data_IF_205267163561
#
_entry.id   IF_205267163561
#
_cell.length_a   1.000
_cell.length_b   1.000
_cell.length_c   1.000
_cell.angle_alpha   90.00
_cell.angle_beta   90.00
_cell.angle_gamma   90.00
#
_symmetry.space_group_name_H-M   'P 1'
#
loop_
_entity.id
_entity.type
_entity.pdbx_description
1 polymer ?
#
# COMPACT_ATOMS: atom_id res chain seq x y z
N UNK A 1 -70.13 25.52 -18.91
CA UNK A 1 -69.64 25.56 -17.70
C UNK A 1 -68.11 25.33 -17.80
N UNK A 2 -67.37 26.61 -16.86
CA UNK A 2 -65.89 26.58 -17.04
C UNK A 2 -65.45 25.34 -16.25
N UNK A 3 -63.85 25.19 -16.88
CA UNK A 3 -63.19 24.13 -16.33
C UNK A 3 -61.79 24.24 -16.22
N UNK A 4 -61.44 25.42 -15.52
CA UNK A 4 -60.00 25.93 -15.23
C UNK A 4 -59.36 25.00 -14.34
N UNK A 5 -58.46 24.76 -15.42
CA UNK A 5 -56.62 23.50 -14.77
C UNK A 5 -56.22 23.71 -14.46
N UNK A 6 -55.25 24.17 -13.33
CA UNK A 6 -54.31 24.57 -12.93
C UNK A 6 -53.16 23.60 -13.86
N UNK A 7 -52.10 24.47 -14.32
CA UNK A 7 -50.67 24.35 -14.25
C UNK A 7 -50.06 24.11 -13.58
N UNK A 8 -50.00 22.85 -12.47
CA UNK A 8 -48.75 22.36 -11.32
C UNK A 8 -47.56 22.46 -11.79
N UNK A 9 -46.69 23.53 -11.70
CA UNK A 9 -44.96 23.30 -12.28
C UNK A 9 -44.55 22.59 -11.62
N UNK A 10 -43.91 21.01 -12.05
CA UNK A 10 -43.44 20.13 -11.22
C UNK A 10 -41.72 20.70 -11.35
N UNK A 11 -41.16 21.35 -10.91
CA UNK A 11 -39.48 21.59 -10.50
C UNK A 11 -38.90 20.61 -10.56
N UNK A 12 -38.50 19.97 -11.58
CA UNK A 12 -37.85 18.82 -11.37
C UNK A 12 -36.11 19.04 -10.76
N UNK A 13 -35.80 19.25 -9.68
CA UNK A 13 -34.69 19.09 -9.37
C UNK A 13 -33.97 18.12 -9.20
N UNK A 14 -32.97 17.83 -10.87
CA UNK A 14 -31.88 17.20 -11.31
C UNK A 14 -30.94 17.32 -10.41
N UNK A 15 -31.18 16.01 -9.63
CA UNK A 15 -29.64 15.33 -9.35
C UNK A 15 -28.73 15.07 -10.53
N UNK A 16 -27.86 15.92 -10.21
CA UNK A 16 -26.80 16.14 -11.13
C UNK A 16 -25.89 15.38 -10.49
N UNK A 17 -25.52 13.70 -10.88
CA UNK A 17 -24.86 12.70 -11.26
C UNK A 17 -23.17 13.15 -10.95
N UNK A 18 -22.67 13.61 -10.54
CA UNK A 18 -21.60 14.03 -10.55
C UNK A 18 -20.29 13.09 -11.20
N UNK A 19 -19.71 13.05 -12.41
CA UNK A 19 -18.50 12.03 -12.37
C UNK A 19 -17.55 12.14 -11.67
N UNK A 20 -17.09 10.86 -11.72
CA UNK A 20 -15.62 10.98 -11.27
C UNK A 20 -14.45 12.00 -11.23
N UNK A 21 -13.76 12.71 -10.55
CA UNK A 21 -12.76 13.48 -10.29
C UNK A 21 -11.55 13.16 -10.46
N UNK A 22 -10.38 12.82 -11.49
CA UNK A 22 -9.38 12.15 -11.60
C UNK A 22 -7.88 12.91 -10.63
N UNK A 23 -8.15 14.22 -10.94
CA UNK A 23 -7.73 15.17 -10.17
C UNK A 23 -7.34 15.32 -8.60
N UNK A 24 -8.94 14.71 -8.14
CA UNK A 24 -9.02 14.58 -6.52
C UNK A 24 -8.56 13.16 -5.96
N UNK A 25 -8.72 12.09 -7.37
CA UNK A 25 -8.45 10.81 -6.99
C UNK A 25 -6.57 10.68 -7.30
N UNK A 26 -6.30 11.37 -7.91
CA UNK A 26 -4.86 11.59 -7.90
C UNK A 26 -4.09 12.09 -6.78
N UNK A 27 -4.85 12.93 -6.11
CA UNK A 27 -4.49 13.87 -4.70
C UNK A 27 -4.66 12.76 -3.33
N UNK A 28 -5.75 11.94 -3.96
CA UNK A 28 -5.78 11.49 -2.38
C UNK A 28 -5.17 9.84 -2.48
N UNK A 29 -4.54 9.51 -3.87
CA UNK A 29 -3.38 8.37 -3.52
C UNK A 29 -2.32 8.45 -3.08
N UNK A 30 -1.99 9.81 -2.39
CA UNK A 30 -0.84 10.09 -2.29
C UNK A 30 -0.61 9.29 -0.39
N UNK A 31 -1.69 9.35 0.07
CA UNK A 31 -2.30 8.79 0.88
C UNK A 31 -1.96 6.83 1.06
N UNK A 32 -2.31 6.53 0.20
CA UNK A 32 -2.46 5.08 -0.80
C UNK A 32 -0.55 4.84 -1.28
N UNK A 33 -0.04 6.01 -1.01
CA UNK A 33 1.25 5.57 -1.70
C UNK A 33 2.59 5.30 -0.82
N UNK A 34 2.39 5.38 0.20
CA UNK A 34 2.74 4.69 1.17
C UNK A 34 3.25 3.28 1.12
N UNK A 35 2.28 2.22 1.26
CA UNK A 35 2.17 1.25 1.29
C UNK A 35 1.80 0.31 -0.04
N UNK A 36 1.21 1.13 -0.96
CA UNK A 36 1.25 0.60 -2.34
C UNK A 36 1.67 1.35 -3.24
N UNK A 37 2.91 2.18 -3.07
CA UNK A 37 3.47 2.48 -4.05
C UNK A 37 2.64 4.15 -4.89
N UNK A 38 3.73 5.08 -5.50
CA UNK A 38 3.32 6.16 -5.94
C UNK A 38 2.06 6.22 -6.61
N UNK A 39 2.58 5.37 -7.68
CA UNK A 39 1.21 4.73 -8.78
C UNK A 39 0.20 3.82 -8.29
N UNK A 40 0.64 2.92 -7.11
CA UNK A 40 -0.69 1.89 -6.67
C UNK A 40 -0.02 0.33 -7.37
N UNK A 41 1.71 0.42 -7.59
CA UNK A 41 2.17 -0.58 -8.31
C UNK A 41 2.21 -2.24 -7.63
N UNK A 42 2.01 -1.38 -5.80
CA UNK A 42 2.51 -2.63 -4.50
C UNK A 42 4.13 -2.54 -5.06
N UNK A 43 4.64 -3.42 -3.90
CA UNK A 43 5.81 -4.11 -3.76
C UNK A 43 6.40 -5.35 -3.57
N UNK A 44 6.94 -6.04 -4.62
CA UNK A 44 7.11 -7.39 -4.09
C UNK A 44 8.30 -7.83 -2.83
N UNK A 45 7.92 -8.81 -2.09
CA UNK A 45 8.42 -9.06 -0.80
C UNK A 45 7.63 -7.69 0.55
N UNK A 46 7.02 -7.30 -0.03
CA UNK A 46 5.79 -6.93 0.86
C UNK A 46 4.31 -7.63 0.33
N UNK A 47 3.45 -7.30 1.60
CA UNK A 47 1.67 -7.68 1.72
C UNK A 47 1.13 -6.24 0.87
N UNK A 48 1.65 -5.36 -0.05
CA UNK A 48 1.22 -4.40 -0.46
C UNK A 48 0.68 -4.65 -1.91
N UNK A 49 -0.55 -5.01 -2.51
CA UNK A 49 -0.62 -5.36 -3.51
C UNK A 49 -1.07 -4.15 -4.25
N UNK A 50 -0.66 -4.83 -5.58
CA UNK A 50 -1.04 -3.70 -6.63
C UNK A 50 -2.30 -3.22 -7.00
N UNK A 51 -2.56 -2.32 -6.98
CA UNK A 51 -4.28 -1.72 -7.24
C UNK A 51 -4.24 -1.08 -8.36
N UNK A 52 -2.84 -0.32 -8.92
CA UNK A 52 -2.94 0.50 -10.42
C UNK A 52 -3.81 -0.78 -11.42
N UNK A 53 -4.59 -0.10 -11.99
CA UNK A 53 -5.46 -1.05 -13.32
C UNK A 53 -6.16 -2.23 -12.92
N UNK A 54 -6.19 -2.09 -11.29
CA UNK A 54 -7.92 -2.42 -10.82
C UNK A 54 -9.14 -2.19 -11.48
N UNK A 55 -10.17 -3.21 -11.29
CA UNK A 55 -11.35 -3.00 -11.92
C UNK A 55 -11.89 -1.45 -11.01
N UNK A 56 -12.05 -0.46 -11.23
CA UNK A 56 -13.23 0.68 -10.55
C UNK A 56 -14.36 0.00 -9.61
N UNK A 57 -14.74 -0.44 -9.61
CA UNK A 57 -16.14 -1.48 -9.25
C UNK A 57 -15.40 -2.29 -8.16
N UNK A 58 -14.00 -2.84 -8.16
CA UNK A 58 -13.57 -3.50 -7.21
C UNK A 58 -12.90 -2.47 -6.36
N UNK A 59 -11.48 -2.20 -6.29
CA UNK A 59 -11.71 -0.90 -5.19
C UNK A 59 -12.75 -0.30 -4.25
N UNK A 60 -13.60 0.30 -4.98
CA UNK A 60 -14.98 0.70 -4.53
C UNK A 60 -15.05 0.04 -3.48
N UNK A 61 -15.63 -1.46 -3.51
CA UNK A 61 -15.53 -2.67 -2.94
C UNK A 61 -14.74 -3.11 -1.86
N UNK A 62 -13.46 -3.35 -2.14
CA UNK A 62 -12.41 -3.90 -1.37
C UNK A 62 -12.83 -2.13 -0.16
N UNK A 63 -12.56 -1.36 -0.56
CA UNK A 63 -11.99 -0.06 0.12
C UNK A 63 -13.55 0.13 1.40
N UNK A 64 -14.57 0.00 0.60
CA UNK A 64 -15.58 -0.03 1.41
C UNK A 64 -15.56 -1.24 2.64
N UNK A 65 -15.53 -2.60 2.10
CA UNK A 65 -15.06 -3.84 3.09
C UNK A 65 -14.30 -3.46 3.89
N UNK A 66 -13.59 -2.89 3.82
CA UNK A 66 -12.33 -2.24 4.79
C UNK A 66 -13.07 -1.36 5.76
N UNK A 67 -13.66 -0.35 5.32
CA UNK A 67 -14.07 0.41 6.01
C UNK A 67 -15.53 0.01 7.02
N UNK A 68 -16.19 -1.34 6.09
CA UNK A 68 -17.31 -1.61 7.10
C UNK A 68 -16.30 -2.64 7.94
N UNK A 69 -15.35 -3.52 7.51
CA UNK A 69 -14.79 -4.63 8.27
C UNK A 69 -15.25 -5.95 8.02
N UNK A 70 -15.55 -5.85 7.08
CA UNK A 70 -15.60 -7.27 5.81
C UNK A 70 -14.26 -7.95 5.83
N UNK A 71 -13.72 -6.93 5.36
CA UNK A 71 -12.18 -7.26 4.99
C UNK A 71 -11.57 -7.12 5.93
N UNK A 72 -10.59 -7.80 6.40
CA UNK A 72 -9.74 -7.54 7.65
C UNK A 72 -8.04 -7.51 7.23
N UNK A 73 -7.86 -6.27 7.37
CA UNK A 73 -6.12 -6.28 7.10
C UNK A 73 -5.72 -5.35 8.03
N UNK A 74 -4.97 -5.30 9.11
CA UNK A 74 -4.82 -4.48 10.34
C UNK A 74 -4.07 -3.21 9.89
N UNK A 75 -3.09 -2.93 8.56
CA UNK A 75 -2.88 -2.27 8.22
C UNK A 75 -3.76 -1.41 7.30
N UNK A 76 -4.59 -1.89 6.68
CA UNK A 76 -5.37 -1.09 5.43
C UNK A 76 -6.19 -0.23 6.77
N UNK A 77 -6.88 -1.25 7.66
CA UNK A 77 -7.26 -0.84 8.82
C UNK A 77 -7.19 0.75 9.81
N UNK A 78 -6.03 0.69 9.86
CA UNK A 78 -5.73 1.22 11.07
C UNK A 78 -4.49 2.71 10.20
N UNK A 79 -4.06 2.12 9.14
CA UNK A 79 -3.01 3.47 8.18
C UNK A 79 -3.84 4.13 7.26
N UNK A 80 -4.96 3.95 6.88
CA UNK A 80 -5.53 5.30 6.53
C UNK A 80 -6.82 5.43 7.15
N UNK A 81 -7.43 6.42 7.13
CA UNK A 81 -8.59 7.12 7.37
C UNK A 81 -9.88 6.69 6.53
N UNK A 82 -9.78 5.45 5.61
CA UNK A 82 -10.76 5.01 4.95
C UNK A 82 -12.64 5.91 5.57
N UNK A 83 -12.46 5.80 6.93
CA UNK A 83 -13.51 6.54 7.39
C UNK A 83 -13.78 7.57 7.03
N UNK A 84 -12.00 8.55 7.33
CA UNK A 84 -12.69 10.22 6.83
C UNK A 84 -13.02 10.65 5.66
N UNK A 85 -12.72 9.72 4.69
CA UNK A 85 -13.13 9.68 2.92
C UNK A 85 -14.19 9.72 2.65
N UNK A 86 -15.08 10.17 1.90
CA UNK A 86 -16.39 10.69 1.24
C UNK A 86 -16.43 9.48 0.36
N UNK A 87 -17.62 9.04 0.27
CA UNK A 87 -17.98 8.24 -1.28
C UNK A 87 -17.47 8.73 -2.19
N UNK A 88 -17.43 9.82 -2.55
CA UNK A 88 -17.15 10.78 -3.53
C UNK A 88 -15.24 11.15 -3.57
N UNK A 89 -14.39 10.40 -2.64
CA UNK A 89 -13.32 10.46 -2.53
C UNK A 89 -13.04 8.76 -3.05
N UNK A 90 -13.76 7.58 -2.81
CA UNK A 90 -13.23 6.68 -2.56
C UNK A 90 -13.62 6.52 -4.42
N UNK A 91 -15.01 7.12 -5.00
CA UNK A 91 -14.89 6.72 -6.22
C UNK A 91 -13.72 7.43 -6.89
N UNK A 92 -13.20 8.60 -6.91
CA UNK A 92 -12.26 9.54 -7.26
C UNK A 92 -11.33 8.72 -7.16
N UNK A 93 -10.47 8.26 -6.22
CA UNK A 93 -9.42 7.01 -5.91
C UNK A 93 -9.58 5.88 -6.92
N UNK A 94 -10.25 5.38 -6.68
CA UNK A 94 -10.99 4.24 -7.45
C UNK A 94 -10.47 4.37 -9.34
N UNK A 95 -11.60 5.89 -9.34
CA UNK A 95 -11.25 5.98 -10.62
C UNK A 95 -9.74 6.38 -11.58
N UNK A 96 -8.95 6.95 -10.70
CA UNK A 96 -7.15 7.24 -10.86
C UNK A 96 -6.77 5.94 -11.13
N UNK A 97 -6.69 5.30 -9.94
CA UNK A 97 -6.04 3.76 -10.00
C UNK A 97 -6.71 2.73 -11.34
N UNK A 98 -7.81 2.58 -11.06
CA UNK A 98 -8.22 1.96 -12.54
C UNK A 98 -7.89 2.87 -13.70
N UNK A 99 -7.33 3.73 -14.20
CA UNK A 99 -7.34 4.18 -15.39
C UNK A 99 -5.70 4.46 -15.47
N UNK A 100 -4.96 3.91 -14.41
CA UNK A 100 -3.34 4.06 -14.85
C UNK A 100 -3.05 2.56 -15.88
N UNK A 101 -2.37 3.31 -16.72
CA UNK A 101 -2.03 2.70 -18.28
C UNK A 101 -0.79 1.74 -17.37
N UNK A 102 -0.62 0.48 -17.84
CA UNK A 102 0.33 -0.61 -16.91
C UNK A 102 1.52 -0.68 -18.21
N UNK A 103 1.11 -0.18 -19.42
CA UNK A 103 1.45 -0.84 -20.69
C UNK A 103 3.15 -0.71 -20.92
N UNK A 104 3.71 0.60 -20.42
CA UNK A 104 4.76 1.32 -20.84
C UNK A 104 5.58 1.30 -19.63
N UNK A 105 5.54 0.98 -18.32
CA UNK A 105 6.13 1.07 -17.45
C UNK A 105 6.74 -0.20 -16.57
N UNK A 106 7.87 -0.97 -16.70
CA UNK A 106 8.08 -1.85 -15.87
C UNK A 106 8.21 -1.78 -14.19
N UNK A 107 7.55 -0.32 -13.83
CA UNK A 107 7.50 -0.71 -12.38
C UNK A 107 6.43 -1.42 -12.52
N UNK A 108 5.20 -1.62 -12.82
CA UNK A 108 3.87 -2.30 -12.66
C UNK A 108 4.22 -4.19 -12.83
N UNK A 109 5.40 -4.37 -13.74
CA UNK A 109 5.56 -5.79 -13.76
C UNK A 109 6.19 -6.13 -12.32
N UNK A 110 5.32 -8.22 -12.73
CA UNK A 110 5.21 -8.36 -11.29
C UNK A 110 5.94 -9.34 -11.41
N UNK A 111 7.60 -8.96 -10.81
CA UNK A 111 8.74 -10.23 -11.06
C UNK A 111 8.14 -12.02 -10.81
N UNK A 112 8.69 -12.55 -11.49
CA UNK A 112 8.14 -14.25 -11.60
C UNK A 112 8.60 -14.94 -10.16
N UNK A 113 7.46 -15.51 -9.09
CA UNK A 113 7.96 -15.66 -7.37
C UNK A 113 8.73 -17.33 -8.03
N UNK A 114 8.77 -17.74 -6.75
CA UNK A 114 10.07 -19.31 -6.86
C UNK A 114 8.38 -19.74 -6.99
N UNK A 115 8.74 -21.01 -7.23
CA UNK A 115 7.92 -21.72 -7.46
C UNK A 115 7.79 -22.89 -9.05
N UNK A 116 7.10 -24.04 -9.21
CA UNK A 116 7.46 -24.76 -10.26
C UNK A 116 5.93 -24.81 -11.12
N UNK A 117 6.28 -23.62 -12.01
CA UNK A 117 5.23 -22.87 -12.75
C UNK A 117 4.51 -24.09 -13.42
N UNK A 118 4.92 -24.90 -14.28
CA UNK A 118 3.67 -25.94 -15.40
C UNK A 118 2.73 -26.56 -13.73
N UNK A 119 3.19 -26.89 -12.81
CA UNK A 119 2.22 -27.71 -11.62
C UNK A 119 1.29 -26.73 -11.62
N UNK A 120 1.71 -25.33 -11.06
CA UNK A 120 0.68 -24.03 -10.76
C UNK A 120 -0.31 -23.85 -12.27
N UNK A 121 0.12 -23.86 -13.50
CA UNK A 121 -0.52 -23.98 -14.35
C UNK A 121 -1.70 -24.91 -14.72
N UNK A 122 -1.59 -26.09 -14.19
CA UNK A 122 -2.73 -26.91 -14.04
C UNK A 122 -3.26 -26.92 -13.17
N UNK A 123 -3.11 -26.33 -11.97
CA UNK A 123 -3.91 -25.63 -10.96
C UNK A 123 -4.78 -24.89 -11.03
N UNK A 124 -4.20 -24.14 -11.93
CA UNK A 124 -5.08 -22.53 -12.11
C UNK A 124 -5.86 -23.02 -13.08
N UNK A 125 -5.67 -23.50 -14.17
CA UNK A 125 -6.27 -24.10 -15.12
C UNK A 125 -7.42 -24.95 -14.53
N UNK A 126 -7.70 -25.75 -13.59
CA UNK A 126 -8.67 -26.53 -12.87
C UNK A 126 -9.46 -25.77 -12.17
N UNK A 127 -8.65 -24.82 -10.88
CA UNK A 127 -9.56 -24.19 -9.92
C UNK A 127 -9.73 -22.90 -10.17
N UNK A 128 -9.01 -22.10 -10.83
CA UNK A 128 -9.15 -20.49 -10.81
C UNK A 128 -9.99 -20.27 -12.31
N UNK A 129 -9.44 -20.73 -13.43
CA UNK A 129 -9.23 -20.10 -15.12
C UNK A 129 -11.13 -19.72 -14.72
N UNK A 130 -11.99 -20.54 -14.39
CA UNK A 130 -13.52 -20.40 -15.11
C UNK A 130 -13.95 -18.92 -14.63
N UNK A 131 -13.30 -18.38 -13.01
CA UNK A 131 -14.02 -17.36 -12.67
C UNK A 131 -12.94 -16.17 -12.94
N UNK A 132 -11.86 -16.15 -12.49
CA UNK A 132 -10.49 -15.36 -13.06
C UNK A 132 -10.01 -15.46 -14.47
N UNK A 133 -10.56 -15.89 -15.76
CA UNK A 133 -10.45 -16.05 -17.37
C UNK A 133 -8.72 -16.65 -17.23
N UNK A 134 -8.90 -17.06 -18.40
CA UNK A 134 -7.77 -18.19 -18.76
C UNK A 134 -6.56 -17.22 -19.02
N UNK A 135 -6.18 -15.86 -19.33
CA UNK A 135 -5.35 -14.86 -18.65
C UNK A 135 -5.29 -14.37 -17.94
N UNK A 136 -5.79 -14.56 -16.42
CA UNK A 136 -6.10 -13.96 -15.14
C UNK A 136 -6.27 -13.01 -15.17
N UNK A 137 -7.45 -12.46 -16.27
CA UNK A 137 -7.21 -10.74 -16.05
C UNK A 137 -8.70 -10.65 -15.56
N UNK A 138 -9.25 -11.56 -15.17
CA UNK A 138 -10.83 -11.17 -13.90
C UNK A 138 -12.24 -11.56 -15.00
N UNK A 139 -13.18 -11.59 -14.59
CA UNK A 139 -14.86 -11.48 -15.00
C UNK A 139 -15.06 -10.56 -14.20
N UNK A 140 -15.17 -8.83 -14.86
CA UNK A 140 -15.89 -8.15 -13.91
C UNK A 140 -17.61 -8.38 -14.01
N UNK A 141 -18.27 -9.33 -14.96
CA UNK A 141 -19.50 -10.16 -14.62
C UNK A 141 -19.10 -10.61 -13.35
N UNK A 142 -18.99 -11.43 -12.57
CA UNK A 142 -18.05 -12.55 -11.67
C UNK A 142 -18.00 -11.89 -10.60
N UNK A 143 -17.78 -10.31 -10.48
CA UNK A 143 -16.75 -10.04 -9.40
C UNK A 143 -15.84 -9.98 -9.36
N UNK A 144 -14.61 -11.37 -9.77
CA UNK A 144 -13.39 -11.80 -10.41
C UNK A 144 -12.58 -10.93 -10.44
N UNK A 145 -11.63 -10.62 -9.47
CA UNK A 145 -10.79 -9.72 -9.95
C UNK A 145 -9.64 -10.24 -10.77
N UNK A 146 -8.53 -9.07 -11.53
CA UNK A 146 -7.49 -9.94 -11.96
C UNK A 146 -6.45 -10.56 -11.32
N UNK A 147 -6.08 -11.43 -11.19
CA UNK A 147 -4.88 -12.27 -10.63
C UNK A 147 -3.95 -11.83 -11.26
N UNK A 148 -3.45 -11.86 -12.60
CA UNK A 148 -2.62 -11.34 -13.58
C UNK A 148 -1.52 -10.18 -12.86
N UNK A 149 -0.48 -10.31 -13.01
CA UNK A 149 0.05 -9.31 -12.04
C UNK A 149 0.07 -8.63 -10.68
N UNK A 150 -0.28 -9.76 -9.55
CA UNK A 150 -0.63 -9.31 -8.43
C UNK A 150 1.09 -10.15 -7.89
N UNK A 151 1.38 -9.14 -6.87
CA UNK A 151 1.90 -10.12 -6.19
C UNK A 151 1.82 -11.39 -5.29
N UNK A 152 2.92 -11.91 -5.60
CA UNK A 152 2.85 -13.72 -4.79
C UNK A 152 2.25 -13.87 -3.33
N UNK A 153 3.38 -13.11 -2.84
CA UNK A 153 3.17 -13.15 -1.18
C UNK A 153 1.84 -12.41 -0.63
N UNK A 154 1.57 -11.00 -1.06
CA UNK A 154 -0.30 -11.09 -1.09
C UNK A 154 -1.18 -11.60 -1.57
N UNK A 155 -1.10 -12.50 -2.75
CA UNK A 155 -1.78 -13.94 -3.11
C UNK A 155 -1.93 -14.82 -2.23
N UNK A 156 -0.96 -15.70 -1.85
CA UNK A 156 -0.56 -16.44 -0.69
C UNK A 156 -0.91 -16.46 0.54
N UNK A 157 -1.15 -14.78 1.01
CA UNK A 157 -1.84 -14.12 2.27
C UNK A 157 -3.41 -14.44 2.44
N UNK A 158 -3.71 -14.06 1.02
CA UNK A 158 -5.18 -13.48 1.05
C UNK A 158 -5.88 -15.55 1.03
N UNK A 159 -5.09 -15.85 0.20
CA UNK A 159 -5.74 -17.59 -0.31
C UNK A 159 -5.47 -18.34 1.28
N UNK A 160 -4.14 -17.66 2.46
CA UNK A 160 -4.23 -18.21 4.08
C UNK A 160 -5.44 -17.84 4.56
N UNK A 161 -5.74 -16.62 4.41
CA UNK A 161 -6.90 -15.89 4.75
C UNK A 161 -8.22 -16.65 4.34
N UNK A 162 -8.37 -17.14 3.35
CA UNK A 162 -9.29 -17.68 2.96
C UNK A 162 -9.65 -19.16 3.57
N UNK A 163 -8.44 -19.96 3.32
CA UNK A 163 -7.95 -21.52 4.52
C UNK A 163 -8.34 -20.63 5.57
N UNK A 164 -8.22 -19.75 6.19
CA UNK A 164 -8.46 -19.56 7.72
C UNK A 164 -10.07 -19.19 8.16
N UNK A 165 -10.78 -18.67 7.15
CA UNK A 165 -11.86 -18.17 7.17
C UNK A 165 -11.65 -16.74 8.03
N UNK A 166 -10.82 -16.20 7.67
CA UNK A 166 -10.77 -14.55 8.30
C UNK A 166 -10.66 -13.93 7.30
N UNK A 167 -10.65 -14.22 6.27
CA UNK A 167 -11.48 -13.77 4.79
C UNK A 167 -12.21 -14.59 4.10
N UNK A 168 -13.66 -14.32 3.31
CA UNK A 168 -14.37 -15.06 2.93
C UNK A 168 -14.03 -15.05 1.42
N UNK A 169 -14.08 -15.61 0.68
CA UNK A 169 -13.95 -16.02 -0.58
C UNK A 169 -14.87 -16.24 -1.51
N UNK A 170 -15.23 -15.60 -2.54
CA UNK A 170 -16.42 -14.97 -3.15
C UNK A 170 -18.17 -14.79 -2.01
N UNK A 171 -17.60 -14.31 -0.55
CA UNK A 171 -18.48 -14.05 0.33
C UNK A 171 -19.49 -15.37 0.69
N UNK A 172 -18.76 -16.31 0.58
CA UNK A 172 -18.63 -17.53 1.21
C UNK A 172 -18.15 -18.39 2.22
N UNK A 173 -18.73 -18.45 3.26
CA UNK A 173 -18.53 -19.30 4.52
C UNK A 173 -18.22 -20.54 4.30
N UNK A 174 -18.72 -21.61 3.66
CA UNK A 174 -18.80 -22.57 3.29
C UNK A 174 -17.57 -23.24 2.13
N UNK A 175 -17.19 -22.30 1.70
CA UNK A 175 -15.66 -21.85 0.42
C UNK A 175 -15.10 -22.76 1.27
N UNK A 176 -14.89 -24.60 0.50
CA UNK A 176 -13.91 -25.60 0.69
C UNK A 176 -12.71 -25.14 -0.43
N UNK A 177 -12.52 -24.80 -1.65
CA UNK A 177 -11.95 -24.66 -2.02
C UNK A 177 -10.44 -24.57 -2.39
N UNK A 178 -9.99 -23.74 -0.65
CA UNK A 178 -8.31 -23.98 -0.99
C UNK A 178 -8.19 -24.68 0.43
N UNK A 179 -8.97 -25.44 1.38
CA UNK A 179 -8.98 -25.81 2.12
C UNK A 179 -7.60 -27.43 2.15
N UNK A 180 -7.35 -27.97 1.04
CA UNK A 180 -6.67 -28.83 0.84
C UNK A 180 -5.28 -28.05 0.51
N UNK A 181 -5.48 -27.12 -0.08
CA UNK A 181 -4.15 -26.79 -0.98
C UNK A 181 -2.96 -26.48 0.21
N UNK A 182 -1.82 -27.24 -0.26
CA UNK A 182 -0.77 -26.89 0.49
C UNK A 182 0.06 -25.94 -0.06
N UNK A 183 1.47 -25.58 1.06
CA UNK A 183 2.23 -24.63 0.74
C UNK A 183 2.86 -24.53 -0.50
N UNK A 184 2.89 -25.59 -0.57
CA UNK A 184 3.87 -25.68 -2.31
C UNK A 184 2.90 -25.68 -3.29
N UNK A 185 1.71 -26.27 -3.27
CA UNK A 185 0.57 -25.74 -4.08
C UNK A 185 0.17 -24.32 -3.98
N UNK A 186 0.39 -23.49 -3.41
CA UNK A 186 -0.13 -21.96 -3.35
C UNK A 186 1.81 -20.88 -3.87
N UNK A 187 3.07 -21.76 -3.44
CA UNK A 187 3.58 -21.08 -3.81
C UNK A 187 3.94 -21.09 -5.55
N UNK A 188 3.44 -22.78 -6.42
CA UNK A 188 3.58 -22.99 -7.50
C UNK A 188 2.56 -22.21 -8.00
N UNK A 189 1.47 -21.95 -7.87
CA UNK A 189 0.36 -21.58 -8.07
C UNK A 189 0.29 -20.03 -8.18
N UNK A 190 0.77 -19.33 -7.44
CA UNK A 190 1.29 -17.70 -7.51
C UNK A 190 2.40 -17.66 -8.44
N UNK A 191 3.51 -18.69 -8.06
CA UNK A 191 4.72 -18.55 -9.49
C UNK A 191 3.55 -18.63 -10.49
N UNK A 192 3.02 -19.14 -11.43
CA UNK A 192 2.45 -19.14 -12.34
C UNK A 192 1.94 -17.72 -13.00
N UNK A 193 0.86 -17.74 -11.94
CA UNK A 193 -0.28 -16.76 -11.93
C UNK A 193 0.89 -14.99 -12.53
N UNK A 194 1.94 -15.19 -11.40
CA UNK A 194 2.72 -14.21 -12.13
C UNK A 194 3.72 -14.06 -13.56
N UNK A 195 3.97 -14.91 -14.05
CA UNK A 195 3.96 -15.12 -15.35
C UNK A 195 2.44 -14.73 -16.37
N UNK A 196 1.69 -14.65 -15.88
CA UNK A 196 0.19 -13.92 -16.66
C UNK A 196 0.45 -12.43 -16.69
N UNK A 197 1.49 -11.55 -16.03
CA UNK A 197 1.03 -10.19 -16.60
C UNK A 197 2.09 -10.00 -17.73
N UNK A 198 3.18 -10.88 -18.06
CA UNK A 198 4.18 -10.17 -19.11
C UNK A 198 3.02 -10.16 -20.36
N UNK A 199 1.74 -10.68 -20.82
CA UNK A 199 1.03 -10.71 -21.64
C UNK A 199 0.05 -9.16 -21.87
N UNK A 200 0.20 -8.24 -21.03
CA UNK A 200 0.51 -6.72 -21.02
C UNK A 200 1.24 -6.08 -21.43
N UNK A 201 2.23 -5.82 -21.07
CA UNK A 201 3.59 -5.53 -20.97
C UNK A 201 4.34 -5.37 -22.15
N UNK A 202 5.01 -4.41 -23.06
CA UNK A 202 5.85 -4.02 -24.00
C UNK A 202 7.01 -4.62 -23.66
N UNK A 203 7.72 -5.24 -23.32
CA UNK A 203 8.73 -5.78 -22.71
C UNK A 203 10.06 -5.40 -23.54
N UNK A 204 9.95 -4.88 -24.66
CA UNK A 204 11.48 -5.01 -25.90
C UNK A 204 12.56 -3.98 -24.95
N UNK A 205 12.25 -3.93 -24.02
CA UNK A 205 14.09 -3.22 -22.97
C UNK A 205 14.60 -1.94 -23.25
N UNK A 206 13.40 -1.31 -23.88
CA UNK A 206 13.96 0.10 -23.73
C UNK A 206 13.29 1.21 -23.17
N UNK A 207 12.07 0.96 -22.38
CA UNK A 207 11.22 1.54 -21.33
C UNK A 207 11.49 2.32 -20.55
N UNK A 208 11.88 3.56 -20.40
CA UNK A 208 12.34 4.83 -19.62
C UNK A 208 11.28 4.68 -18.92
N UNK A 209 10.67 4.95 -17.83
CA UNK A 209 9.67 5.51 -17.00
C UNK A 209 9.37 6.51 -17.23
N UNK A 210 7.81 6.42 -17.22
CA UNK A 210 6.83 7.76 -17.51
C UNK A 210 6.00 7.58 -17.10
N UNK A 211 5.42 8.63 -16.40
CA UNK A 211 4.27 8.87 -15.19
C UNK A 211 3.15 8.54 -16.24
N UNK A 212 2.15 7.51 -15.55
CA UNK A 212 1.04 6.66 -16.15
C UNK A 212 0.01 8.01 -16.77
N UNK A 213 -0.10 8.07 -18.24
CA UNK A 213 -0.97 8.65 -18.56
C UNK A 213 -2.27 8.11 -18.22
N UNK A 214 -3.25 8.70 -17.68
CA UNK A 214 -4.74 8.59 -17.14
C UNK A 214 -5.72 8.85 -17.88
N UNK A 215 -6.01 7.45 -18.51
CA UNK A 215 -7.08 7.71 -20.17
C UNK A 215 -8.57 7.46 -20.13
N UNK A 216 -8.65 9.01 -20.29
CA UNK A 216 -10.05 9.36 -19.71
C UNK A 216 -11.03 8.54 -20.30
N UNK A 217 -10.77 8.02 -21.40
CA UNK A 217 -12.16 7.37 -21.82
C UNK A 217 -12.55 5.93 -21.15
N UNK A 218 -11.47 5.10 -20.32
CA UNK A 218 -11.17 4.42 -19.68
C UNK A 218 -12.15 4.41 -18.24
N UNK A 219 -11.78 5.53 -17.86
CA UNK A 219 -12.50 6.12 -16.56
C UNK A 219 -13.52 5.91 -17.14
N UNK A 220 -13.93 7.10 -17.84
CA UNK A 220 -15.59 6.90 -18.14
C UNK A 220 -16.64 6.28 -18.52
N UNK A 221 -15.96 4.78 -19.17
CA UNK A 221 -16.96 3.77 -19.14
C UNK A 221 -17.07 2.96 -17.95
N UNK A 222 -16.19 3.20 -16.88
CA UNK A 222 -16.33 2.49 -15.63
C UNK A 222 -17.18 3.36 -15.06
N UNK A 223 -17.45 4.56 -14.75
CA UNK A 223 -18.04 4.97 -13.72
C UNK A 223 -19.81 5.10 -14.11
N UNK A 224 -20.21 4.71 -15.57
CA UNK A 224 -21.03 4.52 -15.76
C UNK A 224 -21.89 3.39 -15.36
N UNK A 225 -21.43 2.30 -15.14
CA UNK A 225 -21.21 0.77 -15.04
C UNK A 225 -22.30 0.97 -13.71
N UNK A 226 -21.35 1.94 -12.59
CA UNK A 226 -21.71 1.60 -11.04
C UNK A 226 -23.02 2.38 -10.10
N UNK A 227 -23.17 3.07 -11.12
CA UNK A 227 -24.63 3.42 -10.19
C UNK A 227 -25.89 2.70 -10.22
N UNK A 228 -25.88 1.42 -9.79
CA UNK A 228 -26.30 0.67 -9.85
C UNK A 228 -26.91 -0.62 -8.83
N UNK A 229 -25.28 -0.49 -7.96
CA UNK A 229 -25.68 -1.71 -7.43
C UNK A 229 -24.61 -1.03 -5.70
N UNK A 230 -25.76 -1.30 -4.74
CA UNK A 230 -24.85 -1.83 -3.03
C UNK A 230 -25.77 -1.70 -1.65
N UNK A 231 -25.76 -2.91 -0.77
CA UNK A 231 -26.20 -2.84 0.40
C UNK A 231 -25.60 -3.86 1.47
N UNK A 232 -24.69 -3.88 2.69
CA UNK A 232 -24.93 -4.60 3.63
C UNK A 232 -23.66 -5.32 4.53
N UNK A 233 -23.44 -5.34 5.61
CA UNK A 233 -23.13 -6.14 6.82
C UNK A 233 -21.71 -6.50 6.90
N UNK A 234 -20.99 -6.76 8.34
CA UNK A 234 -19.58 -6.72 8.91
C UNK A 234 -19.44 -7.63 10.44
N UNK A 235 -18.51 -8.35 10.61
CA UNK A 235 -17.48 -8.22 11.89
C UNK A 235 -15.96 -8.91 11.84
N UNK A 236 -15.12 -9.29 13.35
CA UNK A 236 -13.84 -9.34 13.00
C UNK A 236 -13.16 -9.73 14.29
N UNK A 237 -12.64 -10.40 14.42
CA UNK A 237 -10.73 -10.34 15.55
C UNK A 237 -9.34 -11.35 15.28
N UNK A 238 -8.31 -10.80 15.61
CA UNK A 238 -7.20 -10.80 16.28
C UNK A 238 -6.01 -11.89 15.39
N UNK A 239 -4.74 -11.76 15.77
CA UNK A 239 -3.22 -12.04 15.34
C UNK A 239 -2.02 -11.81 15.75
N UNK A 240 -0.61 -12.98 15.56
CA UNK A 240 0.85 -12.69 16.33
C UNK A 240 1.88 -13.01 15.25
N UNK A 241 2.96 -12.20 15.66
CA UNK A 241 3.95 -12.16 14.71
C UNK A 241 5.41 -12.95 14.57
N UNK A 242 6.26 -12.90 13.18
CA UNK A 242 7.29 -13.96 13.83
C UNK A 242 8.46 -13.63 12.41
N UNK A 243 9.10 -12.64 12.19
CA UNK A 243 10.88 -12.44 11.02
C UNK A 243 11.18 -10.87 11.64
N UNK A 244 12.20 -10.97 12.05
CA UNK A 244 13.46 -9.70 12.21
C UNK A 244 13.86 -8.40 10.35
N UNK A 245 13.14 -9.13 9.70
CA UNK A 245 13.00 -8.13 8.43
C UNK A 245 11.91 -7.55 8.19
N UNK A 246 10.61 -7.65 8.92
CA UNK A 246 9.99 -7.17 9.21
C UNK A 246 10.09 -5.80 9.83
N UNK A 247 10.85 -5.80 10.90
CA UNK A 247 11.50 -4.92 11.71
C UNK A 247 12.13 -3.65 11.45
N UNK A 248 12.52 -3.62 10.48
CA UNK A 248 13.07 -2.98 9.69
C UNK A 248 12.37 -1.94 8.40
N UNK A 249 12.17 -0.60 8.29
CA UNK A 249 12.31 0.32 7.31
C UNK A 249 13.41 0.81 6.70
N UNK A 250 13.18 0.68 5.34
CA UNK A 250 14.06 0.91 4.58
C UNK A 250 13.50 1.70 3.31
N UNK A 251 14.91 2.56 3.16
CA UNK A 251 14.63 3.51 1.49
C UNK A 251 15.43 3.92 1.03
N UNK A 252 15.92 3.76 -0.03
CA UNK A 252 17.51 4.17 -0.98
C UNK A 252 17.37 5.59 -1.43
N UNK A 253 18.36 5.95 -1.49
CA UNK A 253 18.41 7.43 -1.95
C UNK A 253 18.22 7.45 -3.68
N UNK A 254 17.49 8.36 -4.46
CA UNK A 254 17.37 8.37 -5.74
C UNK A 254 18.43 8.91 -6.35
N UNK A 255 18.41 8.31 -8.08
CA UNK A 255 19.72 8.70 -8.24
C UNK A 255 19.94 10.06 -8.36
N UNK A 256 21.52 10.27 -8.32
CA UNK A 256 21.59 11.96 -7.99
C UNK A 256 21.55 12.76 -6.84
N UNK A 257 20.83 11.96 -5.89
CA UNK A 257 20.60 12.47 -4.52
C UNK A 257 21.92 12.38 -3.78
N UNK A 258 22.79 13.52 -2.71
CA UNK A 258 23.96 12.93 -2.42
C UNK A 258 23.77 12.60 -1.10
N UNK A 259 24.65 12.24 -0.33
CA UNK A 259 24.26 12.17 1.00
C UNK A 259 24.25 13.39 1.93
N UNK A 260 24.86 14.29 1.70
CA UNK A 260 25.15 15.75 1.93
C UNK A 260 23.31 16.52 1.81
N UNK A 261 22.65 16.05 0.81
CA UNK A 261 21.61 16.74 0.05
C UNK A 261 20.25 15.58 0.96
N UNK A 262 20.55 14.49 1.54
CA UNK A 262 19.38 13.48 1.94
C UNK A 262 19.47 14.18 3.58
N UNK A 263 20.52 14.13 4.33
CA UNK A 263 21.28 14.72 5.67
C UNK A 263 20.48 15.86 5.51
N UNK A 264 20.49 17.42 4.53
CA UNK A 264 20.19 18.35 4.72
C UNK A 264 18.51 18.40 4.35
N UNK A 265 17.56 17.65 3.61
CA UNK A 265 16.42 17.42 3.53
C UNK A 265 15.89 16.73 4.84
N UNK A 266 16.07 15.68 5.10
CA UNK A 266 15.99 15.27 7.06
C UNK A 266 15.98 16.03 7.74
N UNK A 267 17.28 17.47 7.61
CA UNK A 267 17.17 18.10 8.99
C UNK A 267 15.77 18.83 8.30
N UNK A 268 15.63 19.70 7.16
CA UNK A 268 14.71 20.69 7.25
C UNK A 268 13.01 20.46 7.46
N UNK A 269 13.13 18.57 6.63
CA UNK A 269 11.67 18.29 7.30
C UNK A 269 11.32 17.63 8.74
N UNK A 270 12.52 17.44 9.72
CA UNK A 270 12.26 16.77 10.99
C UNK A 270 12.11 18.73 11.32
N UNK A 271 12.47 19.88 10.95
CA UNK A 271 12.56 21.09 11.66
C UNK A 271 11.07 21.59 11.53
N UNK A 272 10.32 21.16 10.23
CA UNK A 272 9.20 21.59 10.13
C UNK A 272 7.97 20.20 10.88
N UNK A 273 8.39 19.40 10.87
CA UNK A 273 7.91 18.38 11.76
C UNK A 273 7.49 18.79 13.06
N UNK A 274 8.75 19.41 13.65
CA UNK A 274 9.01 19.75 15.20
C UNK A 274 9.95 18.56 16.33
N UNK A 275 10.81 18.14 15.23
CA UNK A 275 11.23 17.00 15.46
C UNK A 275 12.61 17.53 15.49
N UNK A 276 13.14 17.34 16.60
CA UNK A 276 14.55 18.57 16.53
C UNK A 276 15.67 17.11 16.47
N UNK A 277 16.67 17.24 15.97
CA UNK A 277 18.23 16.67 16.14
C UNK A 277 18.35 16.89 17.79
N UNK A 278 18.41 15.74 18.19
CA UNK A 278 19.25 15.67 19.45
C UNK A 278 20.07 14.66 19.28
N UNK A 279 20.73 14.21 18.64
CA UNK A 279 22.08 13.44 18.40
C UNK A 279 22.53 13.47 16.93
N UNK A 280 23.69 12.98 16.53
CA UNK A 280 24.75 12.54 15.70
C UNK A 280 25.76 11.75 15.53
N UNK A 281 25.58 10.35 14.91
CA UNK A 281 26.77 9.83 14.88
C UNK A 281 27.61 9.48 13.46
N UNK A 282 29.00 9.96 13.37
CA UNK A 282 29.44 9.77 12.29
C UNK A 282 30.46 8.43 12.09
N UNK A 283 29.92 7.52 11.99
CA UNK A 283 30.58 6.24 12.02
C UNK A 283 32.07 6.20 11.39
N UNK A 284 31.38 5.92 9.93
CA UNK A 284 32.10 6.07 8.86
C UNK A 284 33.52 6.83 9.53
N UNK A 285 33.09 8.29 9.33
CA UNK A 285 34.25 9.04 9.75
C UNK A 285 35.63 8.71 10.88
N UNK A 286 34.88 8.47 11.92
CA UNK A 286 35.49 8.11 12.93
C UNK A 286 36.59 7.25 13.02
N UNK A 287 36.01 6.08 12.31
CA UNK A 287 36.77 4.57 11.65
C UNK A 287 37.63 4.78 11.06
N UNK A 288 37.59 5.74 9.84
CA UNK A 288 38.51 6.83 8.95
C UNK A 288 39.45 6.92 9.83
N UNK A 289 39.09 7.84 10.87
CA UNK A 289 40.51 8.58 11.52
C UNK A 289 41.30 7.70 12.54
N UNK A 290 40.71 6.75 12.51
CA UNK A 290 41.59 5.27 13.32
C UNK A 290 42.27 4.53 12.34
N UNK A 291 42.31 4.65 10.68
CA UNK A 291 43.06 3.70 9.94
C UNK A 291 41.94 2.54 9.51
N UNK A 292 40.66 2.68 9.57
CA UNK A 292 39.94 1.99 9.68
C UNK A 292 38.68 1.88 8.41
N UNK A 293 39.09 1.12 7.34
CA UNK A 293 37.96 1.05 6.32
C UNK A 293 36.86 0.21 6.38
N UNK A 294 35.91 1.54 5.87
CA UNK A 294 34.54 1.27 6.59
C UNK A 294 33.52 1.77 5.37
N UNK A 295 32.50 0.98 5.08
CA UNK A 295 31.46 1.74 4.02
C UNK A 295 30.86 3.21 4.93
N UNK A 296 30.46 4.00 3.85
CA UNK A 296 29.32 4.94 4.53
C UNK A 296 28.59 4.60 5.92
N UNK A 297 28.59 5.08 6.85
CA UNK A 297 27.34 4.52 7.96
C UNK A 297 27.42 5.96 8.77
N UNK A 298 26.53 6.55 9.14
CA UNK A 298 25.80 7.77 9.80
C UNK A 298 24.59 7.14 10.73
N UNK A 299 24.41 7.38 11.55
CA UNK A 299 23.31 7.80 12.55
C UNK A 299 22.81 9.23 12.90
N UNK A 300 21.61 9.46 12.81
CA UNK A 300 20.81 10.71 13.21
C UNK A 300 19.62 10.52 14.21
N UNK A 301 19.51 11.46 15.37
CA UNK A 301 18.63 10.97 16.49
C UNK A 301 17.81 12.33 16.29
N UNK A 302 16.70 11.98 16.72
CA UNK A 302 15.35 12.77 15.99
C UNK A 302 14.48 13.15 17.63
N UNK A 303 14.33 13.76 18.21
CA UNK A 303 13.01 14.00 19.71
C UNK A 303 12.12 15.00 19.33
N UNK A 304 10.91 14.93 19.86
CA UNK A 304 9.86 15.51 19.82
C UNK A 304 9.60 15.56 22.00
N UNK A 305 10.27 16.71 22.42
CA UNK A 305 10.52 17.06 24.02
C UNK A 305 9.22 16.56 24.52
N UNK A 306 7.92 17.01 23.69
CA UNK A 306 6.97 16.89 24.55
C UNK A 306 6.10 15.44 23.94
N UNK A 307 6.50 14.99 23.24
CA UNK A 307 6.11 13.23 23.22
C UNK A 307 6.92 12.72 23.50
N UNK A 308 8.02 13.08 24.05
CA UNK A 308 8.92 12.22 24.71
C UNK A 308 8.50 11.90 26.07
N UNK A 309 8.11 13.31 26.69
CA UNK A 309 7.50 13.34 27.78
C UNK A 309 6.27 12.57 28.21
N UNK A 310 5.55 13.09 27.17
CA UNK A 310 3.91 12.02 27.13
C UNK A 310 4.45 10.22 27.27
N UNK A 311 5.31 9.94 26.25
CA UNK A 311 5.50 8.35 26.10
C UNK A 311 5.94 8.09 27.87
N UNK A 312 7.37 8.79 29.02
CA UNK A 312 7.64 8.10 29.34
C UNK A 312 7.11 8.36 30.68
N UNK A 313 6.17 9.42 31.09
CA UNK A 313 5.39 9.92 32.20
C UNK A 313 4.61 8.39 32.02
N UNK A 314 3.86 7.88 30.82
CA UNK A 314 3.18 6.74 30.63
C UNK A 314 3.33 6.06 31.02
N UNK A 315 4.93 5.36 30.20
CA UNK A 315 5.76 4.36 31.18
C UNK A 315 7.77 4.23 31.14
N UNK A 316 7.90 4.59 32.13
CA UNK A 316 9.64 5.04 31.89
C UNK A 316 10.07 3.89 30.79
N UNK A 317 9.74 2.72 30.16
CA UNK A 317 10.42 1.59 29.80
C UNK A 317 10.72 2.51 28.27
N UNK A 318 9.84 3.28 27.38
CA UNK A 318 9.99 4.49 26.84
C UNK A 318 11.33 4.94 26.32
N UNK A 319 11.55 5.14 27.50
CA UNK A 319 13.23 5.92 27.70
C UNK A 319 14.25 4.74 26.64
N UNK A 320 13.67 3.65 26.25
CA UNK A 320 15.02 2.67 25.79
C UNK A 320 14.27 2.85 24.44
N UNK A 321 13.36 3.49 23.86
CA UNK A 321 12.73 3.59 22.43
C UNK A 321 13.43 4.33 21.82
N UNK A 322 13.21 6.21 22.87
CA UNK A 322 13.99 7.44 22.28
C UNK A 322 15.48 7.77 22.29
N UNK A 323 16.02 8.24 21.68
CA UNK A 323 15.56 9.21 20.83
C UNK A 323 15.32 8.30 19.44
N UNK A 324 14.45 8.49 18.17
CA UNK A 324 13.40 7.74 17.21
C UNK A 324 15.40 7.65 16.61
N UNK A 325 15.79 6.94 15.54
CA UNK A 325 17.08 6.88 14.94
C UNK A 325 16.83 6.28 13.42
N UNK A 326 17.23 7.11 12.65
CA UNK A 326 17.91 6.95 11.26
C UNK A 326 18.82 6.83 10.80
N UNK A 327 19.58 6.15 10.24
CA UNK A 327 21.00 5.56 9.78
C UNK A 327 21.06 4.99 8.15
N UNK A 328 21.86 6.39 7.78
CA UNK A 328 22.30 6.60 6.43
C UNK A 328 23.66 5.48 6.15
N UNK A 329 23.12 4.29 5.55
CA UNK A 329 24.12 2.94 5.57
C UNK A 329 24.35 2.76 3.86
N UNK A 330 25.65 2.60 3.93
CA UNK A 330 25.88 1.99 2.07
C UNK A 330 25.83 0.37 2.38
N UNK A 331 25.64 -0.15 1.27
CA UNK A 331 25.67 -1.59 1.39
C UNK A 331 26.57 -2.02 0.49
N UNK A 332 26.61 -3.51 0.50
CA UNK A 332 27.37 -4.14 -0.09
C UNK A 332 27.64 -3.68 -1.63
N UNK A 333 26.57 -3.08 -2.48
CA UNK A 333 26.53 -3.04 -3.75
C UNK A 333 27.21 -1.14 -3.98
N UNK A 334 27.47 -0.37 -3.46
CA UNK A 334 27.66 0.90 -3.18
C UNK A 334 26.82 1.92 -2.59
N UNK A 335 25.31 1.33 -2.73
CA UNK A 335 23.90 1.73 -2.77
C UNK A 335 23.45 2.45 -1.55
N UNK A 336 23.40 4.02 -1.27
CA UNK A 336 22.90 4.58 0.29
C UNK A 336 21.35 4.42 0.41
N UNK A 337 21.15 3.75 2.06
CA UNK A 337 20.21 3.62 2.34
C UNK A 337 19.81 4.17 3.70
N UNK A 338 18.68 4.80 3.65
CA UNK A 338 18.08 5.14 4.92
C UNK A 338 17.43 3.97 5.67
N UNK A 339 17.23 3.92 6.85
CA UNK A 339 17.12 2.96 7.56
C UNK A 339 16.66 3.18 9.25
N UNK A 340 15.31 2.65 9.33
CA UNK A 340 15.11 2.80 10.85
C UNK A 340 14.30 1.45 11.11
N UNK A 341 14.34 1.29 12.62
CA UNK A 341 13.60 0.67 13.61
C UNK A 341 11.67 1.05 12.78
N UNK A 342 11.07 -0.02 12.43
CA UNK A 342 9.84 -0.37 11.94
C UNK A 342 9.18 -0.01 13.21
N UNK A 343 8.75 0.73 13.50
CA UNK A 343 7.92 1.55 14.93
C UNK A 343 6.42 0.68 14.99
N UNK A 344 5.97 0.06 14.00
CA UNK A 344 4.55 -0.79 13.55
C UNK A 344 4.71 -1.90 14.79
N UNK A 345 5.87 -2.43 14.63
CA UNK A 345 5.50 -3.87 15.52
C UNK A 345 5.88 -3.36 16.94
N UNK A 346 6.31 -2.25 17.51
CA UNK A 346 6.08 -1.32 18.41
C UNK A 346 4.47 -0.90 19.15
N UNK A 347 4.20 -0.65 17.96
CA UNK A 347 2.86 0.26 18.05
C UNK A 347 1.66 -1.21 18.11
N UNK A 348 2.16 -1.93 17.45
CA UNK A 348 1.17 -2.96 17.68
C UNK A 348 0.41 -4.46 18.79
N UNK A 349 1.80 -4.02 19.57
CA UNK A 349 1.59 -4.81 21.15
C UNK A 349 0.47 -4.79 21.59
N UNK A 350 -0.14 -5.64 22.47
CA UNK A 350 -1.27 -5.03 23.33
C UNK A 350 -0.99 -4.39 24.81
N UNK A 351 0.51 -3.67 24.90
CA UNK A 351 1.03 -3.16 25.77
C UNK A 351 0.88 -1.79 26.10
N UNK A 352 0.52 -1.08 24.97
CA UNK A 352 0.27 0.08 24.59
C UNK A 352 -0.81 1.00 25.38
N UNK A 353 -1.08 1.77 26.15
CA UNK A 353 -2.43 2.72 26.53
C UNK A 353 -2.49 3.22 25.19
N UNK A 354 -3.82 3.55 24.66
CA UNK A 354 -4.88 3.80 23.58
C UNK A 354 -3.86 5.59 23.43
N UNK A 355 -3.79 6.54 24.49
CA UNK A 355 -3.24 7.58 24.38
C UNK A 355 -1.92 7.57 23.87
N UNK A 356 -1.06 6.61 23.95
CA UNK A 356 0.26 6.66 23.43
C UNK A 356 0.43 6.14 22.33
N UNK A 357 -0.72 5.15 21.83
CA UNK A 357 -0.70 4.57 20.70
C UNK A 357 -0.72 5.94 18.96
N UNK A 358 -1.64 6.94 19.58
CA UNK A 358 -2.00 7.77 18.47
C UNK A 358 -0.26 8.78 18.79
N UNK A 359 0.49 8.97 19.88
CA UNK A 359 1.64 9.78 19.91
C UNK A 359 2.63 8.77 18.82
N UNK A 360 2.50 7.44 18.87
CA UNK A 360 3.73 6.66 18.56
C UNK A 360 3.51 6.56 17.40
N UNK A 361 2.23 6.37 16.39
CA UNK A 361 1.72 6.39 15.18
C UNK A 361 1.92 7.84 14.24
N UNK A 362 1.61 8.86 15.24
CA UNK A 362 2.42 10.23 14.69
C UNK A 362 3.82 10.77 14.65
N UNK A 363 4.77 10.18 15.61
CA UNK A 363 6.17 10.24 15.85
C UNK A 363 6.51 9.06 14.18
N UNK A 364 6.06 7.66 14.27
CA UNK A 364 6.19 7.05 13.24
C UNK A 364 6.10 7.40 11.60
N UNK A 365 5.04 8.20 11.55
CA UNK A 365 4.31 9.06 10.60
C UNK A 365 5.67 10.24 10.29
N UNK A 366 5.54 11.03 11.14
CA UNK A 366 6.89 12.48 10.88
C UNK A 366 8.21 11.59 10.59
N UNK A 367 8.82 10.07 11.50
CA UNK A 367 9.97 9.90 10.98
C UNK A 367 9.81 9.36 9.59
N UNK A 368 9.36 8.68 8.91
CA UNK A 368 8.90 8.50 7.94
C UNK A 368 8.84 9.50 6.75
N UNK A 369 7.95 10.38 6.89
CA UNK A 369 8.15 11.41 6.13
C UNK A 369 9.57 12.21 6.43
N UNK A 370 10.09 12.14 7.37
CA UNK A 370 11.88 12.87 7.45
C UNK A 370 12.88 11.81 6.09
N UNK A 371 12.36 10.36 6.39
CA UNK A 371 13.52 9.18 5.39
C UNK A 371 13.02 9.48 4.22
N UNK A 372 11.37 10.08 3.74
CA UNK A 372 11.23 10.75 2.34
C UNK A 372 11.82 11.65 1.91
N UNK A 373 12.04 12.63 2.63
CA UNK A 373 12.94 13.73 2.23
C UNK A 373 14.03 13.28 2.12
N UNK A 374 14.44 12.78 2.99
CA UNK A 374 16.25 12.42 2.90
C UNK A 374 16.26 11.46 1.69
N UNK A 375 15.51 10.58 1.11
CA UNK A 375 15.69 9.66 -0.37
C UNK A 375 15.18 10.87 -1.49
N UNK A 376 14.56 11.19 -1.53
CA UNK A 376 14.42 12.24 -2.63
C UNK A 376 15.11 13.37 -2.73
N UNK A 377 15.89 13.96 -1.49
CA UNK A 377 16.21 15.26 -1.60
C UNK A 377 15.15 16.62 -1.38
N UNK A 378 14.19 16.14 -1.21
CA UNK A 378 13.15 17.37 -1.54
C UNK A 378 13.54 18.44 -0.30
N UNK A 379 13.07 19.38 0.01
CA UNK A 379 13.25 20.78 0.89
C UNK A 379 11.85 20.86 1.77
#
# INVERSE_FOLDING_TARGET
>A
MKNLLLILSLSFLSIQLQAADLANGKALNKNCALCHGIYGQGASGQLSPRLAGLPKDYLIKVMNDYRKGIRQNYLMLKTIALDDMTDKDIEDVSAYLAAIDLTSDPSFDVVQSIGEVEAGRMLFNSECKTCHAKDGFGKPKKEAPPLAGQHSEYMIQSIKMFQGKVRLHDNDEDDETFDDFSDDELTDLTAFITTLDNARMDMTGNTKFYAPNVVAKRAEKTATKLAKSDLNNNKLGGLHITDIKQTVARMPLEDGVTIEDAVQSMMSKAAELNLKLVGSQQVSKELESRGVDSPFLAIYQFCNPMDAKTMVVSNPIFASYMPCRISVVEDQNNKIWLMMLNLDMLIDSELLDPKIVDVAVRVNQSMLEIMVSGATGDF
#
